data_IF_869556564336
#
_entry.id   IF_869556564336
#
_cell.length_a   1.000
_cell.length_b   1.000
_cell.length_c   1.000
_cell.angle_alpha   90.00
_cell.angle_beta   90.00
_cell.angle_gamma   90.00
#
_symmetry.space_group_name_H-M   'P 1'
#
loop_
_entity.id
_entity.type
_entity.pdbx_description
1 polymer ?
#
# COMPACT_ATOMS: atom_id res chain seq x y z
N UNK A 1 -26.51 -24.22 30.94
CA UNK A 1 -25.15 -23.57 31.52
C UNK A 1 -24.30 -23.59 30.71
N UNK A 2 -23.57 -24.45 29.80
CA UNK A 2 -22.86 -24.84 29.03
C UNK A 2 -23.35 -24.33 27.49
N UNK A 3 -24.67 -24.39 27.36
CA UNK A 3 -24.90 -23.67 25.96
C UNK A 3 -25.19 -22.52 26.08
N UNK A 4 -25.32 -21.53 27.03
CA UNK A 4 -25.25 -19.94 26.91
C UNK A 4 -24.20 -19.76 26.60
N UNK A 5 -22.88 -20.23 27.55
CA UNK A 5 -21.24 -20.00 27.26
C UNK A 5 -20.71 -20.17 26.31
N UNK A 6 -21.26 -21.24 25.34
CA UNK A 6 -20.82 -21.76 23.91
C UNK A 6 -21.62 -20.44 22.97
N UNK A 7 -23.16 -19.71 23.22
CA UNK A 7 -23.50 -18.64 22.33
C UNK A 7 -23.05 -17.46 23.12
N UNK A 8 -22.50 -16.93 24.00
CA UNK A 8 -21.60 -16.07 24.33
C UNK A 8 -20.29 -15.93 23.85
N UNK A 9 -19.43 -17.08 23.84
CA UNK A 9 -18.16 -17.00 23.34
C UNK A 9 -18.54 -17.47 21.88
N UNK A 10 -19.04 -17.69 20.91
CA UNK A 10 -19.18 -17.33 19.47
C UNK A 10 -19.25 -15.68 19.39
N UNK A 11 -20.31 -15.36 19.78
CA UNK A 11 -20.54 -13.62 20.13
C UNK A 11 -19.41 -12.75 20.10
N UNK A 12 -18.50 -13.23 21.53
CA UNK A 12 -17.86 -12.17 21.60
C UNK A 12 -16.41 -12.42 20.11
N UNK A 13 -16.49 -13.61 19.92
CA UNK A 13 -15.47 -13.63 18.36
C UNK A 13 -15.74 -13.10 17.11
N UNK A 14 -17.40 -13.37 17.05
CA UNK A 14 -17.71 -12.13 15.57
C UNK A 14 -17.67 -10.92 16.21
N UNK A 15 -17.45 -10.11 17.37
CA UNK A 15 -17.22 -9.20 17.78
C UNK A 15 -15.97 -8.66 17.51
N UNK A 16 -15.09 -9.49 17.68
CA UNK A 16 -13.70 -9.31 17.46
C UNK A 16 -13.25 -9.15 16.40
N UNK A 17 -13.51 -9.82 15.64
CA UNK A 17 -13.63 -10.24 14.23
C UNK A 17 -13.67 -8.74 13.65
N UNK A 18 -15.24 -8.40 13.86
CA UNK A 18 -15.48 -6.91 13.07
C UNK A 18 -14.54 -5.87 13.40
N UNK A 19 -14.41 -5.86 14.68
CA UNK A 19 -13.65 -4.96 15.09
C UNK A 19 -12.19 -4.92 14.45
N UNK A 20 -11.34 -5.95 14.61
CA UNK A 20 -10.21 -6.31 13.74
C UNK A 20 -10.37 -6.12 12.50
N UNK A 21 -11.48 -6.35 11.76
CA UNK A 21 -11.71 -5.76 10.14
C UNK A 21 -11.71 -4.26 10.24
N UNK A 22 -11.99 -3.57 11.03
CA UNK A 22 -12.82 -2.42 10.75
C UNK A 22 -11.40 -1.56 11.11
N UNK A 23 -10.80 -1.83 12.10
CA UNK A 23 -9.69 -1.39 11.86
C UNK A 23 -8.64 -1.45 11.38
N UNK A 24 -8.43 -3.04 10.81
CA UNK A 24 -7.14 -2.54 9.73
C UNK A 24 -7.67 -2.17 8.19
N UNK A 25 -8.60 -2.38 7.85
CA UNK A 25 -9.54 -1.70 6.68
C UNK A 25 -8.94 -0.16 6.65
N UNK A 26 -9.53 0.39 8.18
CA UNK A 26 -8.77 1.92 8.10
C UNK A 26 -7.39 2.20 7.95
N UNK A 27 -6.47 1.32 8.70
CA UNK A 27 -4.51 1.52 8.24
C UNK A 27 -4.67 0.90 6.71
N UNK A 28 -5.62 -0.09 6.19
CA UNK A 28 -5.03 -0.25 4.43
C UNK A 28 -5.60 0.80 3.48
N UNK A 29 -6.39 1.76 4.27
CA UNK A 29 -7.20 2.58 3.66
C UNK A 29 -6.12 4.19 3.97
N UNK A 30 -5.27 4.00 4.71
CA UNK A 30 -4.49 4.78 5.18
C UNK A 30 -3.72 4.68 3.76
N UNK A 31 -4.18 5.65 2.97
CA UNK A 31 -3.32 5.28 1.57
C UNK A 31 -1.40 5.53 2.19
N UNK A 32 -0.60 4.70 1.73
CA UNK A 32 0.65 5.37 1.37
C UNK A 32 0.16 6.64 0.27
N UNK A 33 1.00 7.72 0.85
CA UNK A 33 1.17 8.71 0.07
C UNK A 33 2.35 8.09 -0.18
N UNK A 34 2.33 7.16 -1.58
CA UNK A 34 3.16 7.36 -2.46
C UNK A 34 3.81 8.60 -3.37
N UNK A 35 4.96 9.03 -2.54
CA UNK A 35 5.11 10.60 -2.98
C UNK A 35 4.69 9.84 -4.54
N UNK A 36 4.59 11.40 -4.73
CA UNK A 36 4.31 11.55 -6.46
C UNK A 36 6.14 11.26 -7.49
N UNK A 37 5.89 10.55 -7.99
CA UNK A 37 6.73 10.21 -8.84
C UNK A 37 7.27 10.95 -9.90
N UNK A 38 6.60 12.06 -9.99
CA UNK A 38 6.48 13.52 -10.71
C UNK A 38 7.51 14.32 -10.66
N UNK A 39 8.06 14.15 -8.72
CA UNK A 39 9.71 15.02 -8.66
C UNK A 39 10.76 14.64 -7.86
N UNK A 40 10.61 13.41 -8.61
CA UNK A 40 12.31 12.94 -8.21
C UNK A 40 13.49 12.67 -9.08
N UNK A 41 14.21 13.42 -8.81
CA UNK A 41 15.41 13.93 -9.74
C UNK A 41 16.00 12.62 -10.34
N UNK A 42 15.81 11.75 -9.77
CA UNK A 42 16.65 10.52 -9.80
C UNK A 42 16.03 9.94 -11.26
N UNK A 43 15.15 9.86 -11.62
CA UNK A 43 14.09 9.41 -12.84
C UNK A 43 14.91 9.51 -14.19
N UNK A 44 15.44 9.47 -14.50
CA UNK A 44 16.28 9.27 -15.63
C UNK A 44 15.19 8.73 -17.03
N UNK A 45 14.53 9.85 -17.26
CA UNK A 45 13.22 9.38 -18.49
C UNK A 45 14.27 9.07 -19.50
N UNK A 46 13.96 7.50 -20.55
CA UNK A 46 14.57 6.66 -20.76
C UNK A 46 14.58 7.88 -22.56
N UNK A 47 14.23 8.71 -22.40
CA UNK A 47 14.62 9.92 -23.42
C UNK A 47 15.50 10.67 -23.20
N UNK A 48 16.15 10.31 -22.53
CA UNK A 48 17.34 11.38 -22.02
C UNK A 48 18.88 10.65 -22.21
N UNK A 49 18.61 9.52 -22.37
CA UNK A 49 19.83 8.37 -23.24
C UNK A 49 19.73 8.40 -24.64
N UNK A 50 18.65 8.89 -24.96
CA UNK A 50 18.77 8.82 -26.74
C UNK A 50 20.15 9.93 -27.31
N UNK A 51 19.79 10.75 -26.59
CA UNK A 51 20.22 12.11 -26.82
C UNK A 51 22.46 12.23 -26.73
N UNK A 52 22.86 11.30 -26.10
CA UNK A 52 24.07 11.34 -25.28
C UNK A 52 24.45 9.99 -26.72
N UNK A 53 23.82 9.86 -27.49
CA UNK A 53 24.76 8.74 -27.94
C UNK A 53 25.51 9.36 -29.87
N UNK A 54 24.65 10.17 -30.05
CA UNK A 54 24.58 11.05 -31.02
C UNK A 54 25.73 12.35 -31.13
N UNK A 55 26.41 12.44 -30.04
CA UNK A 55 27.41 13.90 -29.85
C UNK A 55 29.02 13.21 -29.24
N UNK A 56 28.94 11.79 -30.06
CA UNK A 56 30.92 11.16 -29.64
C UNK A 56 31.03 10.50 -30.86
N UNK A 57 30.52 11.18 -32.40
CA UNK A 57 30.94 10.29 -33.47
C UNK A 57 31.81 11.50 -34.60
N UNK A 58 31.28 12.82 -33.90
CA UNK A 58 31.97 13.90 -34.89
C UNK A 58 33.06 14.71 -33.46
N UNK A 59 34.38 14.10 -33.45
CA UNK A 59 35.64 14.71 -33.12
C UNK A 59 36.96 13.86 -33.35
#
# INVERSE_FOLDING_TARGET
MLTFIMIVSIIIIIVIIAAAAITTSKAYAFKHTIDPIENNPNIRTEMDEKNNTHERSDT
#
